data_IF_327565328634
#
_entry.id   IF_327565328634
#
_cell.length_a   1.000
_cell.length_b   1.000
_cell.length_c   1.000
_cell.angle_alpha   90.00
_cell.angle_beta   90.00
_cell.angle_gamma   90.00
#
_symmetry.space_group_name_H-M   'P 1'
#
loop_
_entity.id
_entity.type
_entity.pdbx_description
1 polymer ?
#
# COMPACT_ATOMS: atom_id res chain seq x y z
N UNK A 1 -2.75 -5.98 21.93
CA UNK A 1 -2.62 -6.62 20.87
C UNK A 1 -1.77 -6.32 19.79
N UNK A 2 -2.22 -4.22 19.69
CA UNK A 2 -1.35 -3.61 18.04
C UNK A 2 0.16 -3.49 18.51
N UNK A 3 0.45 -3.23 20.22
CA UNK A 3 2.19 -3.39 20.23
C UNK A 3 3.02 -4.68 20.54
N UNK A 4 2.44 -5.93 19.48
CA UNK A 4 3.02 -7.35 19.29
C UNK A 4 3.71 -6.42 18.27
N UNK A 5 5.52 -7.23 18.08
CA UNK A 5 5.87 -6.94 16.99
C UNK A 5 5.74 -7.34 15.87
N UNK A 6 5.09 -8.40 15.58
CA UNK A 6 4.13 -9.01 14.52
C UNK A 6 2.26 -8.54 13.89
N UNK A 7 1.84 -7.22 14.80
CA UNK A 7 0.51 -7.53 14.73
C UNK A 7 0.40 -7.01 13.04
N UNK A 8 1.13 -5.99 12.62
CA UNK A 8 1.18 -5.25 10.98
C UNK A 8 1.80 -6.12 10.11
N UNK A 9 2.55 -7.53 10.57
CA UNK A 9 3.61 -8.16 9.84
C UNK A 9 3.00 -8.56 8.33
N UNK A 10 1.62 -8.96 8.30
CA UNK A 10 0.88 -9.14 6.85
C UNK A 10 0.54 -8.24 6.10
N UNK A 11 0.62 -7.07 6.23
CA UNK A 11 -0.05 -5.62 5.94
C UNK A 11 1.65 -5.04 5.66
N UNK A 12 2.73 -4.90 6.11
CA UNK A 12 4.10 -4.87 5.43
C UNK A 12 4.14 -5.77 3.93
N UNK A 13 3.91 -6.57 4.68
CA UNK A 13 4.19 -7.90 2.77
C UNK A 13 3.58 -7.51 2.01
N UNK A 14 2.16 -7.16 2.56
CA UNK A 14 0.87 -6.92 1.39
C UNK A 14 1.67 -5.22 0.43
N UNK A 15 2.09 -4.52 1.47
CA UNK A 15 2.56 -3.02 0.97
C UNK A 15 3.60 -3.41 0.21
N UNK A 16 4.52 -4.30 -0.05
CA UNK A 16 5.65 -4.57 -0.40
C UNK A 16 5.53 -5.39 -1.23
N UNK A 17 4.69 -6.25 -1.90
CA UNK A 17 4.32 -6.51 -3.03
C UNK A 17 3.39 -5.38 -4.11
N UNK A 18 2.21 -4.81 -3.74
CA UNK A 18 2.01 -3.76 -4.35
C UNK A 18 2.73 -2.95 -5.05
N UNK A 19 3.77 -2.24 -3.83
CA UNK A 19 5.29 -1.71 -4.65
C UNK A 19 5.86 -2.77 -5.56
N UNK A 20 6.27 -3.63 -5.54
CA UNK A 20 6.56 -4.57 -6.29
C UNK A 20 6.06 -4.64 -7.64
N UNK A 21 4.54 -4.83 -7.55
CA UNK A 21 3.74 -4.69 -9.08
C UNK A 21 3.58 -3.55 -9.85
N UNK A 22 3.32 -2.78 -8.66
CA UNK A 22 3.28 -1.00 -9.66
C UNK A 22 4.67 -0.60 -10.23
N UNK A 23 5.55 -0.93 -9.97
CA UNK A 23 6.83 -0.88 -10.43
C UNK A 23 7.05 -1.46 -11.92
N UNK A 24 6.32 -3.11 -11.89
CA UNK A 24 6.28 -4.13 -13.04
C UNK A 24 5.56 -3.17 -13.93
N UNK A 25 3.90 -2.50 -13.22
CA UNK A 25 3.14 -1.95 -14.39
C UNK A 25 4.17 -0.88 -15.03
N UNK A 26 4.58 0.23 -13.96
CA UNK A 26 5.60 1.47 -14.74
C UNK A 26 6.36 0.64 -15.51
N UNK A 27 6.81 -0.33 -15.23
CA UNK A 27 7.90 -0.51 -17.05
C UNK A 27 7.42 -1.38 -17.31
N UNK A 28 6.18 -1.79 -17.61
CA UNK A 28 5.21 -2.50 -19.20
C UNK A 28 5.02 -1.13 -19.41
N UNK A 29 4.33 -0.17 -18.67
CA UNK A 29 3.97 0.99 -19.67
C UNK A 29 4.99 2.09 -20.02
N UNK A 30 6.60 1.66 -19.73
CA UNK A 30 7.33 2.53 -20.51
C UNK A 30 7.83 1.80 -21.70
N UNK A 31 7.43 0.20 -22.04
CA UNK A 31 7.76 -0.46 -22.75
C UNK A 31 6.89 -0.78 -24.06
N UNK A 32 5.56 -0.38 -23.59
CA UNK A 32 4.50 -0.55 -24.22
C UNK A 32 4.04 -0.29 -25.67
N UNK A 33 3.97 -1.39 -26.64
CA UNK A 33 3.68 -1.45 -27.86
C UNK A 33 2.31 -1.54 -28.25
N UNK A 34 1.49 -2.07 -27.37
CA UNK A 34 -0.23 -2.43 -27.94
C UNK A 34 -0.48 -3.91 -28.02
N UNK A 35 0.87 -4.42 -28.16
CA UNK A 35 1.01 -6.08 -28.74
C UNK A 35 -0.08 -7.23 -27.72
N UNK A 36 -0.83 -8.24 -28.32
CA UNK A 36 -1.06 -8.97 -27.72
C UNK A 36 -1.00 -9.33 -26.15
N UNK A 37 0.75 -9.63 -26.32
CA UNK A 37 1.27 -9.87 -25.13
C UNK A 37 1.50 -8.10 -24.04
N UNK A 38 1.75 -7.82 -24.39
CA UNK A 38 1.59 -6.50 -23.28
C UNK A 38 -0.23 -6.41 -22.85
N UNK A 39 -1.32 -6.54 -23.51
CA UNK A 39 -2.72 -6.67 -22.81
C UNK A 39 -2.73 -7.93 -22.14
N UNK A 40 -2.18 -9.21 -22.33
CA UNK A 40 -2.31 -10.13 -21.23
C UNK A 40 -1.12 -9.69 -20.05
N UNK A 41 0.14 -8.91 -20.32
CA UNK A 41 0.57 -8.79 -18.91
C UNK A 41 -0.08 -7.41 -18.04
N UNK A 42 -0.84 -6.53 -19.13
CA UNK A 42 -1.70 -5.43 -18.37
C UNK A 42 -2.34 -6.06 -17.14
N UNK A 43 -3.09 -7.09 -17.85
CA UNK A 43 -4.33 -8.08 -17.17
C UNK A 43 -3.69 -8.55 -15.83
N UNK A 44 -2.73 -9.28 -16.44
CA UNK A 44 -2.04 -10.24 -15.11
C UNK A 44 -1.43 -8.87 -13.91
N UNK A 45 -0.98 -7.87 -14.14
CA UNK A 45 -0.67 -6.96 -13.54
C UNK A 45 -1.99 -6.35 -12.61
N UNK A 46 -2.24 -5.98 -13.30
CA UNK A 46 -3.92 -5.08 -12.77
C UNK A 46 -4.85 -6.10 -12.03
N UNK A 47 -4.83 -7.32 -12.30
CA UNK A 47 -5.98 -8.20 -11.66
C UNK A 47 -5.29 -8.66 -10.55
N UNK A 48 -3.61 -8.93 -10.00
CA UNK A 48 -2.76 -9.16 -9.30
C UNK A 48 -3.03 -7.72 -8.19
N UNK A 49 -2.44 -6.72 -8.47
CA UNK A 49 -2.78 -5.48 -7.65
C UNK A 49 -4.53 -5.72 -7.07
N UNK A 50 -5.50 -5.62 -7.91
CA UNK A 50 -7.05 -5.58 -7.85
C UNK A 50 -7.57 -6.49 -6.43
N UNK A 51 -6.83 -7.91 -6.83
CA UNK A 51 -6.39 -8.78 -6.01
C UNK A 51 -6.11 -8.94 -4.28
N UNK A 52 -4.94 -8.07 -4.54
CA UNK A 52 -4.38 -7.76 -2.76
C UNK A 52 -4.86 -6.61 -2.19
N UNK A 53 -5.15 -4.97 -3.55
CA UNK A 53 -5.74 -4.39 -3.05
C UNK A 53 -7.24 -4.84 -1.77
N UNK A 54 -8.15 -5.31 -2.75
CA UNK A 54 -9.55 -5.37 -1.97
C UNK A 54 -9.22 -6.27 -0.84
N UNK A 55 -8.30 -7.61 -0.32
CA UNK A 55 -7.93 -7.97 0.88
C UNK A 55 -6.61 -7.15 1.50
N UNK A 56 -6.49 -6.31 1.61
CA UNK A 56 -5.59 -5.02 2.16
C UNK A 56 -6.63 -4.18 2.79
N UNK A 57 -7.54 -3.58 1.87
CA UNK A 57 -8.24 -2.87 2.66
C UNK A 57 -9.63 -3.11 3.58
N UNK A 58 -9.40 -4.93 3.19
CA UNK A 58 -10.42 -5.67 4.16
C UNK A 58 -9.90 -5.59 5.35
N UNK A 59 -8.56 -5.98 5.72
CA UNK A 59 -8.05 -5.71 6.41
C UNK A 59 -7.70 -4.31 7.43
N UNK A 60 -7.92 -3.19 7.05
CA UNK A 60 -8.00 -2.12 7.45
C UNK A 60 -9.27 -2.17 8.03
N UNK A 61 -10.06 -1.85 7.08
CA UNK A 61 -11.79 -1.56 7.60
C UNK A 61 -12.05 -2.63 8.89
N UNK A 62 -12.17 -3.73 8.47
CA UNK A 62 -12.71 -4.32 9.32
C UNK A 62 -11.66 -4.97 10.08
N UNK A 63 -10.62 -5.00 10.32
CA UNK A 63 -9.70 -5.28 11.46
C UNK A 63 -8.78 -4.30 12.17
N UNK A 64 -8.33 -3.72 11.43
CA UNK A 64 -7.10 -2.53 12.26
C UNK A 64 -7.75 -1.19 12.18
N UNK A 65 -9.05 -0.68 11.58
CA UNK A 65 -9.40 0.35 11.88
C UNK A 65 -10.41 0.26 13.13
N UNK A 66 -11.36 -0.88 13.37
CA UNK A 66 -12.03 -1.22 14.59
C UNK A 66 -11.01 -1.16 15.39
N UNK A 67 -9.67 -2.07 15.53
CA UNK A 67 -9.32 -1.75 16.49
C UNK A 67 -8.18 -0.94 17.60
N UNK A 68 -7.91 -0.23 16.28
CA UNK A 68 -7.69 1.33 16.83
C UNK A 68 -8.35 2.07 17.76
N UNK A 69 -9.81 2.16 17.12
CA UNK A 69 -11.05 2.79 17.44
C UNK A 69 -11.02 2.60 19.07
N UNK A 70 -11.36 0.97 19.15
CA UNK A 70 -10.83 0.35 20.53
C UNK A 70 -10.06 0.72 21.54
N UNK A 71 -9.00 0.88 21.17
CA UNK A 71 -7.85 0.85 22.10
C UNK A 71 -6.83 2.62 21.86
N UNK A 72 -7.65 3.18 21.29
CA UNK A 72 -6.76 4.86 21.65
C UNK A 72 -8.16 5.41 21.57
N UNK A 73 -7.20 6.40 22.99
CA UNK A 73 -8.28 7.37 23.17
C UNK A 73 -8.25 8.20 21.78
N UNK A 74 -9.33 9.68 21.73
CA UNK A 74 -8.92 10.47 20.67
C UNK A 74 -8.07 11.28 20.77
N UNK A 75 -6.97 11.17 21.78
CA UNK A 75 -5.81 11.98 21.61
C UNK A 75 -4.78 11.67 21.21
N UNK A 76 -4.98 10.35 21.28
CA UNK A 76 -3.76 9.52 21.01
C UNK A 76 -4.10 9.01 19.30
N UNK A 77 -5.17 8.65 18.93
CA UNK A 77 -5.46 8.84 17.16
C UNK A 77 -5.19 9.71 16.82
N UNK A 78 -5.57 11.50 17.28
CA UNK A 78 -5.17 12.31 16.22
C UNK A 78 -3.40 12.65 16.21
N UNK A 79 -2.80 12.27 17.29
CA UNK A 79 -1.51 12.01 17.21
C UNK A 79 -0.86 10.92 16.18
N UNK A 80 -1.49 9.69 16.24
CA UNK A 80 -0.94 8.60 15.45
C UNK A 80 -1.27 9.39 13.66
N UNK A 81 -2.65 10.03 13.70
CA UNK A 81 -3.16 10.25 12.14
C UNK A 81 -2.05 11.59 11.80
N UNK A 82 -1.63 13.08 12.47
CA UNK A 82 -0.38 13.49 12.46
C UNK A 82 0.94 13.49 11.89
N UNK A 83 1.22 11.95 13.05
CA UNK A 83 2.20 11.59 12.31
C UNK A 83 2.32 10.49 11.04
N UNK A 84 1.66 9.80 10.77
CA UNK A 84 1.25 9.20 9.92
C UNK A 84 1.13 10.28 8.41
N UNK A 85 0.82 11.17 8.41
CA UNK A 85 0.79 12.49 7.61
C UNK A 85 2.23 13.15 7.16
N UNK A 86 2.49 13.13 8.51
CA UNK A 86 3.90 13.84 8.35
C UNK A 86 5.00 12.78 7.30
N UNK A 87 4.77 11.43 8.09
CA UNK A 87 5.38 10.20 7.74
C UNK A 87 5.33 9.90 6.13
N UNK A 88 4.12 10.09 5.44
CA UNK A 88 3.77 10.18 4.15
C UNK A 88 4.33 11.16 3.35
N UNK A 89 3.93 12.17 3.80
CA UNK A 89 5.02 13.52 3.23
C UNK A 89 6.09 13.13 2.72
N UNK A 90 6.89 12.97 4.02
CA UNK A 90 8.25 12.70 3.91
C UNK A 90 8.75 11.39 2.75
N UNK A 91 8.11 10.80 2.90
CA UNK A 91 8.16 9.50 1.91
C UNK A 91 7.55 9.93 0.24
N UNK A 92 6.93 10.92 0.26
CA UNK A 92 6.57 11.83 -1.12
C UNK A 92 7.72 12.63 -1.56
N UNK A 93 8.30 13.04 -0.62
CA UNK A 93 9.36 14.24 -0.94
C UNK A 93 10.17 13.04 -1.47
N UNK A 94 10.83 12.20 -0.70
CA UNK A 94 11.93 11.30 -1.41
C UNK A 94 11.61 10.71 -2.81
N UNK A 95 10.46 9.87 -2.73
CA UNK A 95 9.89 9.32 -4.07
C UNK A 95 10.33 10.27 -5.53
N UNK A 96 9.75 11.75 -4.61
CA UNK A 96 10.32 12.82 -6.09
C UNK A 96 11.75 13.22 -6.13
N UNK A 97 12.42 13.28 -4.93
CA UNK A 97 13.97 13.27 -5.39
C UNK A 97 14.33 12.36 -6.22
N UNK A 98 13.74 10.91 -6.03
CA UNK A 98 14.42 9.94 -7.13
C UNK A 98 14.34 10.00 -8.22
N UNK A 99 13.29 10.41 -8.79
CA UNK A 99 13.05 10.89 -9.87
C UNK A 99 13.67 12.37 -10.38
N UNK A 100 14.36 13.10 -10.12
CA UNK A 100 14.95 13.95 -10.57
C UNK A 100 16.28 14.20 -10.68
#
# INVERSE_FOLDING_TARGET
>A
LMGAPKATATMRRDHVEVGRLTEELAALRGRWKGTPADWTDARRLLYGLRALLVVHFAKEEEVYLPLLDEQLSAEEGRAMFAAMEEAATAAKAAARADLA
#
